data_IF_053647980174
#
_entry.id   IF_053647980174
#
_cell.length_a   1.000
_cell.length_b   1.000
_cell.length_c   1.000
_cell.angle_alpha   90.00
_cell.angle_beta   90.00
_cell.angle_gamma   90.00
#
_symmetry.space_group_name_H-M   'P 1'
#
loop_
_entity.id
_entity.type
_entity.pdbx_description
1 polymer ?
#
# COMPACT_ATOMS: atom_id res chain seq x y z
N UNK A 1 15.71 -20.75 -11.42
CA UNK A 1 14.77 -19.63 -12.00
C UNK A 1 12.84 -20.52 -12.05
N UNK A 2 12.19 -19.43 -11.73
CA UNK A 2 10.91 -20.17 -12.54
C UNK A 2 10.54 -20.24 -13.62
N UNK A 3 9.75 -21.28 -14.44
CA UNK A 3 9.49 -20.95 -15.51
C UNK A 3 8.90 -20.05 -15.96
N UNK A 4 8.81 -19.27 -17.06
CA UNK A 4 8.32 -17.79 -17.53
C UNK A 4 6.23 -18.49 -17.45
N UNK A 5 6.01 -19.18 -18.03
CA UNK A 5 4.30 -19.80 -17.51
C UNK A 5 4.25 -19.75 -15.62
N UNK A 6 5.24 -19.63 -15.39
CA UNK A 6 4.50 -19.31 -13.53
C UNK A 6 4.78 -17.80 -13.15
N UNK A 7 6.16 -17.51 -13.27
CA UNK A 7 6.24 -15.80 -13.31
C UNK A 7 4.63 -15.54 -13.66
N UNK A 8 4.24 -15.85 -14.82
CA UNK A 8 3.05 -15.04 -15.47
C UNK A 8 1.97 -15.41 -14.11
N UNK A 9 1.40 -16.56 -13.96
CA UNK A 9 0.33 -16.60 -13.09
C UNK A 9 1.04 -16.43 -11.94
N UNK A 10 1.80 -15.87 -11.68
CA UNK A 10 2.51 -15.14 -10.57
C UNK A 10 1.26 -13.71 -10.78
N UNK A 11 1.62 -12.94 -11.89
CA UNK A 11 1.33 -11.65 -11.90
C UNK A 11 -0.05 -11.59 -11.96
N UNK A 12 -0.64 -12.72 -12.30
CA UNK A 12 -2.57 -12.73 -12.90
C UNK A 12 -2.54 -12.87 -11.31
N UNK A 13 -2.08 -13.83 -10.70
CA UNK A 13 -2.53 -13.90 -8.91
C UNK A 13 -2.48 -12.55 -8.21
N UNK A 14 -1.95 -11.66 -8.38
CA UNK A 14 -1.32 -10.26 -7.89
C UNK A 14 -2.64 -9.16 -8.18
N UNK A 15 -2.96 -9.27 -9.74
CA UNK A 15 -3.88 -8.41 -10.15
C UNK A 15 -5.17 -9.09 -9.81
N UNK A 16 -5.40 -10.34 -9.56
CA UNK A 16 -6.93 -10.87 -9.22
C UNK A 16 -6.66 -10.18 -7.66
N UNK A 17 -5.67 -10.29 -7.03
CA UNK A 17 -5.34 -9.56 -5.26
C UNK A 17 -6.06 -8.29 -5.27
N UNK A 18 -5.14 -7.44 -6.36
CA UNK A 18 -5.51 -6.40 -6.27
C UNK A 18 -6.94 -5.60 -6.93
N UNK A 19 -7.75 -6.23 -8.00
CA UNK A 19 -8.91 -6.22 -7.93
C UNK A 19 -9.71 -6.41 -6.85
N UNK A 20 -9.80 -7.67 -6.11
CA UNK A 20 -10.25 -7.80 -5.18
C UNK A 20 -10.87 -6.90 -4.12
N UNK A 21 -8.77 -6.22 -3.50
CA UNK A 21 -9.02 -5.01 -2.43
C UNK A 21 -9.72 -3.95 -3.01
N UNK A 22 -9.90 -3.76 -4.33
CA UNK A 22 -10.30 -2.01 -4.83
C UNK A 22 -12.03 -2.45 -4.25
N UNK A 23 -12.79 -3.56 -4.78
CA UNK A 23 -13.94 -3.50 -4.30
C UNK A 23 -14.55 -3.34 -2.66
N UNK A 24 -13.80 -4.44 -1.86
CA UNK A 24 -13.60 -5.07 -0.86
C UNK A 24 -13.35 -2.97 -0.20
N UNK A 25 -12.34 -2.27 -0.33
CA UNK A 25 -12.28 -1.47 0.17
C UNK A 25 -13.08 0.08 -0.07
N UNK A 26 -13.58 -0.38 -1.70
CA UNK A 26 -15.03 0.60 -1.96
C UNK A 26 -16.26 -0.04 -0.92
N UNK A 27 -16.39 -0.69 -0.34
CA UNK A 27 -17.51 -1.22 0.45
C UNK A 27 -17.38 -0.86 1.72
N UNK A 28 -16.11 -1.60 2.56
CA UNK A 28 -15.98 -1.45 3.55
C UNK A 28 -14.88 0.11 4.58
N UNK A 29 -14.24 0.81 3.85
CA UNK A 29 -13.66 1.94 4.33
C UNK A 29 -14.79 3.04 4.49
N UNK A 30 -15.37 3.45 3.76
CA UNK A 30 -16.83 4.26 4.37
C UNK A 30 -17.54 4.03 5.87
N UNK A 31 -17.91 2.93 5.72
CA UNK A 31 -18.64 2.34 6.92
C UNK A 31 -18.26 1.70 8.39
N UNK A 32 -17.04 1.30 7.94
CA UNK A 32 -16.47 0.80 9.28
C UNK A 32 -14.78 0.74 9.27
N UNK A 33 -14.36 1.22 9.01
CA UNK A 33 -13.01 1.99 9.23
C UNK A 33 -12.48 3.28 8.47
N UNK A 34 -11.65 3.81 9.20
CA UNK A 34 -11.42 5.12 9.43
C UNK A 34 -10.06 5.09 7.61
N UNK A 35 -10.06 5.67 6.96
CA UNK A 35 -9.09 5.71 5.92
C UNK A 35 -7.76 5.24 6.09
N UNK A 36 -7.22 6.17 7.36
CA UNK A 36 -6.17 6.10 7.80
C UNK A 36 -6.03 4.63 8.62
N UNK A 37 -6.61 4.11 9.24
CA UNK A 37 -6.75 3.11 9.65
C UNK A 37 -6.41 1.72 8.86
N UNK A 38 -7.65 1.85 7.82
CA UNK A 38 -6.90 1.15 6.73
C UNK A 38 -6.16 0.98 6.05
N UNK A 39 -5.64 2.06 6.07
CA UNK A 39 -4.01 2.55 4.89
C UNK A 39 -2.89 1.38 6.14
N UNK A 40 -2.73 2.00 7.39
CA UNK A 40 -1.79 1.15 8.62
C UNK A 40 -2.09 -0.15 8.52
N UNK A 41 -3.13 -1.19 8.40
CA UNK A 41 -3.15 -2.40 8.45
C UNK A 41 -2.97 -3.21 6.71
N UNK A 42 -2.84 -1.79 5.27
CA UNK A 42 -2.62 -2.41 4.01
C UNK A 42 -1.32 -2.84 4.06
N UNK A 43 -1.00 -1.44 4.62
CA UNK A 43 0.60 -1.49 4.67
C UNK A 43 1.41 -2.52 5.54
N UNK A 44 1.13 -2.24 6.84
CA UNK A 44 1.26 -3.83 7.80
C UNK A 44 1.53 -4.88 7.26
N UNK A 45 0.29 -5.16 6.54
CA UNK A 45 -0.06 -6.88 5.65
C UNK A 45 1.02 -6.44 4.85
N UNK A 46 1.05 -5.94 4.16
CA UNK A 46 2.17 -5.95 2.61
C UNK A 46 3.84 -6.17 3.29
N UNK A 47 3.71 -5.26 4.17
CA UNK A 47 5.48 -5.31 5.37
C UNK A 47 5.53 -6.91 5.91
N UNK A 48 4.75 -7.43 6.52
CA UNK A 48 4.68 -8.99 6.80
C UNK A 48 5.05 -9.95 5.85
N UNK A 49 3.52 -9.64 4.83
CA UNK A 49 3.96 -11.09 3.47
C UNK A 49 5.10 -10.75 2.60
N UNK A 50 5.85 -9.14 2.87
CA UNK A 50 6.95 -9.41 1.85
C UNK A 50 7.72 -10.05 2.91
N UNK A 51 8.34 -9.56 4.14
CA UNK A 51 9.37 -10.72 4.93
C UNK A 51 8.76 -11.92 5.01
N UNK A 52 7.90 -12.53 5.23
CA UNK A 52 7.73 -13.37 5.16
C UNK A 52 8.27 -14.47 4.06
N UNK A 53 7.80 -14.20 2.53
CA UNK A 53 8.50 -14.50 1.46
C UNK A 53 10.19 -13.94 1.35
N UNK A 54 10.43 -13.17 1.98
CA UNK A 54 12.08 -12.81 2.06
C UNK A 54 12.62 -14.20 2.87
N UNK A 55 11.90 -14.47 4.00
CA UNK A 55 12.84 -15.51 5.42
C UNK A 55 11.92 -16.60 4.44
N UNK A 56 11.23 -16.98 3.76
CA UNK A 56 10.44 -18.43 3.42
C UNK A 56 10.49 -18.55 2.10
N UNK A 57 11.15 -18.23 1.46
CA UNK A 57 11.09 -18.18 -0.45
C UNK A 57 10.99 -19.51 -0.96
N UNK A 58 9.68 -20.18 -0.95
CA UNK A 58 9.47 -21.40 -1.15
C UNK A 58 8.17 -21.01 -2.38
N UNK A 59 8.38 -21.81 -3.12
CA UNK A 59 7.43 -21.51 -4.32
C UNK A 59 5.69 -21.44 -4.09
N UNK A 60 5.61 -22.05 -2.16
CA UNK A 60 3.80 -22.06 -2.32
C UNK A 60 3.64 -20.57 -1.94
N UNK A 61 4.63 -20.07 -0.79
CA UNK A 61 4.60 -19.41 0.24
C UNK A 61 4.92 -17.84 -0.87
N UNK A 62 5.38 -17.81 -2.16
CA UNK A 62 5.62 -17.13 -3.03
C UNK A 62 4.07 -16.60 -3.89
N UNK A 63 3.45 -18.39 -4.06
CA UNK A 63 1.58 -17.84 -4.90
C UNK A 63 1.21 -17.41 -3.89
N UNK A 64 0.95 -17.83 -2.73
CA UNK A 64 -0.05 -17.44 -1.91
C UNK A 64 0.45 -15.63 -1.47
N UNK A 65 1.17 -15.47 -1.08
CA UNK A 65 1.65 -14.23 -0.61
C UNK A 65 1.52 -12.96 -2.07
N UNK A 66 1.79 -13.63 -3.07
CA UNK A 66 1.37 -12.59 -4.38
C UNK A 66 0.13 -11.93 -4.68
N UNK A 67 -0.94 -12.62 -4.33
CA UNK A 67 -2.19 -12.37 -3.88
C UNK A 67 -2.07 -11.72 -3.04
N UNK A 68 -1.75 -11.60 -1.10
CA UNK A 68 -2.12 -10.79 -0.55
C UNK A 68 -1.08 -9.49 -0.76
N UNK A 69 0.16 -9.82 -1.27
CA UNK A 69 0.72 -8.62 -1.68
C UNK A 69 -0.46 -7.79 -2.98
N UNK A 70 -0.85 -7.96 -3.51
CA UNK A 70 -1.56 -7.84 -4.62
C UNK A 70 -2.87 -6.86 -3.99
N UNK A 71 -3.08 -7.46 -3.15
CA UNK A 71 -4.79 -6.92 -2.12
C UNK A 71 -3.89 -5.61 -1.58
N UNK A 72 -3.41 -6.03 -0.94
CA UNK A 72 -2.79 -4.92 0.37
C UNK A 72 -2.31 -3.94 -0.38
N UNK A 73 -0.99 -4.19 -1.71
CA UNK A 73 -0.18 -3.27 -1.90
C UNK A 73 -0.38 -2.44 -2.89
N UNK A 74 -0.92 -3.36 -3.94
CA UNK A 74 -1.67 -2.25 -4.66
C UNK A 74 -3.23 -1.59 -5.25
N UNK A 75 -4.13 -2.86 -4.41
CA UNK A 75 -5.48 -2.45 -4.91
C UNK A 75 -5.69 -1.37 -3.34
N UNK A 76 -5.33 -1.70 -2.10
CA UNK A 76 -5.56 -1.44 -0.88
C UNK A 76 -4.61 0.46 -0.46
N UNK A 77 -3.34 0.41 -0.63
CA UNK A 77 -2.65 1.54 -0.37
C UNK A 77 -2.64 2.36 -1.13
N UNK A 78 -2.78 1.96 -2.60
CA UNK A 78 -2.68 3.29 -3.88
C UNK A 78 -4.31 3.81 -3.57
N UNK A 79 -5.07 3.65 -3.52
CA UNK A 79 -6.53 3.90 -3.11
C UNK A 79 -6.75 4.83 -2.30
N UNK A 80 -6.60 3.76 -0.64
CA UNK A 80 -6.28 4.75 0.44
C UNK A 80 -5.27 5.98 0.59
N UNK A 81 -4.35 6.20 -0.28
CA UNK A 81 -3.66 7.33 -0.42
C UNK A 81 -4.05 8.38 -1.55
N UNK A 82 -4.59 8.01 -2.58
CA UNK A 82 -5.27 9.00 -3.55
C UNK A 82 -6.64 9.68 -2.64
N UNK A 83 -7.57 8.85 -1.85
CA UNK A 83 -8.45 9.03 -1.10
C UNK A 83 -8.04 10.04 0.00
N UNK A 84 -6.73 10.03 0.62
CA UNK A 84 -6.34 10.61 2.23
C UNK A 84 -6.14 12.20 1.71
N UNK A 85 -5.20 12.07 -0.11
CA UNK A 85 -4.74 13.27 -0.31
C UNK A 85 -5.81 13.96 -0.89
N UNK A 86 -6.70 13.39 -1.32
CA UNK A 86 -8.25 14.39 -2.02
C UNK A 86 -9.04 15.17 -0.83
N UNK A 87 -8.96 14.26 0.26
CA UNK A 87 -9.69 14.76 1.84
C UNK A 87 -8.65 15.55 2.31
N UNK A 88 -7.07 15.46 2.42
CA UNK A 88 -6.22 16.30 3.25
C UNK A 88 -6.72 18.16 2.57
N UNK A 89 -7.03 18.05 1.58
CA UNK A 89 -6.80 19.57 0.55
C UNK A 89 -8.14 19.68 -0.15
N UNK A 90 -8.96 19.97 0.38
CA UNK A 90 -10.24 20.21 -0.29
C UNK A 90 -10.36 21.11 -1.20
N UNK A 91 -9.75 22.38 -0.97
CA UNK A 91 -9.55 23.15 -1.68
C UNK A 91 -8.60 23.46 -2.94
N UNK A 92 -8.06 22.47 -3.41
CA UNK A 92 -7.22 21.67 -4.20
C UNK A 92 -6.97 20.21 -4.37
N UNK A 93 -7.78 19.76 -4.28
CA UNK A 93 -8.30 18.18 -4.56
C UNK A 93 -7.60 18.16 -5.79
N UNK A 94 -7.61 18.53 -7.11
CA UNK A 94 -7.00 18.22 -8.20
C UNK A 94 -5.97 18.53 -8.42
N UNK A 95 -5.28 19.30 -7.64
CA UNK A 95 -3.83 19.75 -7.87
C UNK A 95 -2.68 18.50 -6.77
N UNK A 96 -3.34 18.15 -5.70
CA UNK A 96 -3.11 17.32 -4.70
C UNK A 96 -3.50 16.04 -5.25
N UNK A 97 -4.22 15.59 -5.85
CA UNK A 97 -4.34 14.28 -6.42
C UNK A 97 -3.54 14.49 -7.69
N UNK A 98 -3.06 14.93 -8.65
CA UNK A 98 -2.22 15.44 -9.80
C UNK A 98 -0.91 15.05 -8.86
N UNK A 99 -0.17 15.67 -8.21
CA UNK A 99 0.69 15.78 -7.13
C UNK A 99 0.97 13.90 -6.76
N UNK A 100 0.41 13.71 -6.23
CA UNK A 100 0.11 12.37 -6.29
C UNK A 100 0.49 11.31 -7.10
N UNK A 101 -0.09 11.29 -7.89
CA UNK A 101 -0.26 10.52 -9.69
C UNK A 101 1.00 10.60 -10.16
N UNK A 102 1.78 11.88 -10.03
CA UNK A 102 2.72 12.59 -10.77
C UNK A 102 4.14 11.30 -9.93
N UNK A 103 4.22 11.42 -8.81
CA UNK A 103 5.14 10.55 -7.80
C UNK A 103 4.87 9.38 -8.00
N UNK A 104 3.58 8.53 -7.78
CA UNK A 104 3.14 7.75 -8.67
C UNK A 104 4.09 7.06 -9.75
N UNK A 105 3.70 8.21 -10.52
CA UNK A 105 4.26 7.71 -12.40
C UNK A 105 6.05 7.59 -12.37
N UNK A 106 6.49 8.41 -11.44
CA UNK A 106 8.11 9.03 -11.11
C UNK A 106 8.78 7.60 -10.83
N UNK A 107 8.22 6.66 -9.56
CA UNK A 107 8.11 6.05 -8.79
C UNK A 107 8.11 4.46 -9.93
N UNK A 108 6.85 3.99 -10.46
CA UNK A 108 6.82 3.62 -11.30
C UNK A 108 7.63 3.05 -12.73
N UNK A 109 8.72 4.42 -13.01
CA UNK A 109 9.74 4.21 -13.50
C UNK A 109 11.17 4.06 -12.89
N UNK A 110 11.27 4.65 -11.76
CA UNK A 110 12.56 4.31 -11.60
C UNK A 110 12.38 3.04 -10.70
N UNK A 111 11.34 2.49 -10.16
CA UNK A 111 12.03 1.06 -9.34
C UNK A 111 11.93 -0.26 -10.07
N UNK A 112 11.52 -0.22 -11.41
CA UNK A 112 11.86 -1.21 -12.05
C UNK A 112 13.40 -1.22 -12.75
N UNK A 113 13.48 0.17 -12.66
CA UNK A 113 15.39 0.18 -13.14
C UNK A 113 16.17 -0.13 -11.87
N UNK A 114 15.72 0.44 -10.75
CA UNK A 114 16.61 -0.08 -9.90
C UNK A 114 16.68 -1.85 -9.62
N UNK A 115 15.62 -2.51 -9.78
CA UNK A 115 15.52 -3.62 -9.79
C UNK A 115 16.26 -4.43 -10.44
N UNK A 116 15.87 -3.68 -11.52
CA UNK A 116 17.01 -4.42 -13.05
C UNK A 116 18.24 -4.47 -12.86
N UNK A 117 18.66 -3.72 -11.82
CA UNK A 117 19.98 -3.72 -11.72
C UNK A 117 20.34 -4.64 -10.60
N UNK A 118 19.67 -4.66 -9.44
CA UNK A 118 19.68 -5.92 -8.26
C UNK A 118 19.16 -7.24 -8.97
N UNK A 119 18.40 -7.08 -9.66
CA UNK A 119 18.33 -8.56 -10.77
C UNK A 119 19.53 -9.41 -11.25
N UNK A 120 20.65 -8.65 -11.51
CA UNK A 120 22.25 -8.53 -11.74
C UNK A 120 22.88 -9.61 -10.96
N UNK A 121 22.56 -8.84 -9.74
CA UNK A 121 23.29 -9.22 -8.07
C UNK A 121 22.64 -10.62 -7.52
N UNK A 122 21.25 -10.90 -7.45
CA UNK A 122 20.40 -11.89 -7.19
C UNK A 122 19.07 -11.49 -6.50
N UNK A 123 18.27 -12.87 -7.05
CA UNK A 123 16.79 -12.39 -6.60
C UNK A 123 16.39 -11.91 -5.06
N UNK A 124 17.38 -12.29 -4.64
CA UNK A 124 16.83 -12.15 -2.77
C UNK A 124 17.35 -10.75 -2.84
N UNK A 125 18.04 -9.72 -3.21
CA UNK A 125 18.23 -8.53 -3.39
C UNK A 125 17.25 -7.59 -3.66
N UNK A 126 16.32 -7.59 -4.84
CA UNK A 126 15.29 -7.24 -5.09
C UNK A 126 14.31 -7.62 -3.90
N UNK A 127 14.14 -8.49 -3.20
CA UNK A 127 13.16 -8.75 -2.36
C UNK A 127 13.14 -8.33 -1.14
N UNK A 128 14.61 -7.88 -0.74
CA UNK A 128 15.24 -7.25 0.35
C UNK A 128 15.02 -5.82 -0.06
N UNK A 129 15.30 -4.91 -1.23
CA UNK A 129 14.82 -3.84 -1.47
C UNK A 129 13.55 -3.26 -1.40
N UNK A 130 12.43 -4.69 -1.68
CA UNK A 130 11.01 -4.35 -1.67
C UNK A 130 10.53 -4.60 -0.10
N UNK A 131 11.15 -5.14 0.35
CA UNK A 131 10.57 -4.96 2.06
C UNK A 131 11.30 -4.00 2.32
N UNK A 132 11.92 -3.42 2.37
CA UNK A 132 12.67 -1.92 2.61
C UNK A 132 11.92 -1.24 2.22
N UNK A 133 11.18 -0.72 1.32
CA UNK A 133 10.37 -0.02 0.88
C UNK A 133 9.51 0.13 1.60
N UNK A 134 8.61 -1.11 1.79
CA UNK A 134 7.61 -1.56 2.43
C UNK A 134 7.76 -0.96 4.09
N UNK A 135 9.25 -1.30 4.30
CA UNK A 135 8.80 -0.88 6.19
C UNK A 135 8.88 0.84 6.39
N UNK A 136 9.22 1.50 5.13
CA UNK A 136 9.15 3.10 5.07
C UNK A 136 8.03 3.25 4.85
N UNK A 137 7.00 2.37 3.98
CA UNK A 137 5.59 2.64 3.35
C UNK A 137 4.92 2.94 4.75
N UNK A 138 5.31 1.54 5.62
CA UNK A 138 4.75 1.20 6.48
C UNK A 138 4.52 2.70 8.06
N UNK A 139 6.12 2.75 7.90
CA UNK A 139 6.65 4.02 9.25
C UNK A 139 5.65 5.24 8.89
N UNK A 140 5.71 5.68 7.20
CA UNK A 140 4.68 6.69 7.33
C UNK A 140 3.58 6.84 7.83
N UNK A 141 3.05 5.07 7.03
CA UNK A 141 1.37 5.16 7.53
C UNK A 141 0.73 5.54 8.72
N UNK A 142 2.04 4.82 9.77
CA UNK A 142 1.76 4.87 11.31
C UNK A 142 1.55 6.78 11.39
N UNK A 143 2.66 7.36 10.76
CA UNK A 143 2.72 8.60 11.20
C UNK A 143 1.83 9.62 11.28
N UNK A 144 1.08 9.12 9.39
CA UNK A 144 0.04 9.98 9.14
C UNK A 144 -1.31 9.78 10.08
N UNK A 145 -1.46 8.26 10.11
CA UNK A 145 -2.64 7.55 10.91
C UNK A 145 -2.47 8.31 12.52
N UNK A 146 -1.46 8.56 12.73
CA UNK A 146 -1.81 9.33 14.36
C UNK A 146 -1.99 10.54 14.18
N UNK A 147 -1.38 11.07 13.50
CA UNK A 147 -2.05 12.34 13.19
C UNK A 147 -3.22 12.70 12.87
N UNK A 148 -4.04 12.16 12.19
CA UNK A 148 -5.04 11.99 11.34
C UNK A 148 -6.27 11.74 12.64
N UNK A 149 -5.61 11.06 13.50
CA UNK A 149 -6.11 10.28 14.78
C UNK A 149 -6.51 11.60 16.21
N UNK A 150 -5.17 12.39 16.04
CA UNK A 150 -5.11 13.38 17.09
C UNK A 150 -5.80 14.76 16.64
N UNK A 151 -5.97 15.14 15.11
CA UNK A 151 -6.79 15.82 14.78
C UNK A 151 -8.20 15.70 14.99
N UNK A 152 -9.02 14.47 14.69
CA UNK A 152 -10.45 13.92 14.89
C UNK A 152 -10.63 14.01 16.29
N UNK A 153 -9.36 13.65 17.31
CA UNK A 153 -10.18 13.50 18.36
C UNK A 153 -9.92 15.35 18.95
N UNK A 154 -9.55 16.25 18.51
CA UNK A 154 -9.20 17.54 18.72
C UNK A 154 -10.84 18.38 18.26
N UNK A 155 -10.97 18.05 16.76
CA UNK A 155 -12.32 18.12 16.59
C UNK A 155 -13.67 17.84 17.27
N UNK A 156 -13.49 16.48 17.46
CA UNK A 156 -14.55 15.79 18.74
C UNK A 156 -14.68 16.96 19.85
N UNK A 157 -13.64 17.38 20.92
CA UNK A 157 -13.77 18.03 21.72
C UNK A 157 -14.01 19.30 21.46
N UNK A 158 -13.79 19.89 20.80
CA UNK A 158 -14.26 21.27 20.18
C UNK A 158 -15.90 21.02 19.92
N UNK A 159 -16.41 20.05 18.94
CA UNK A 159 -18.25 20.41 19.05
C UNK A 159 -19.01 19.99 19.85
N UNK A 160 -18.14 19.52 20.91
CA UNK A 160 -19.04 19.13 22.40
C UNK A 160 -19.18 20.34 23.29
N UNK A 161 -17.69 21.20 22.90
CA UNK A 161 -17.75 22.27 23.75
C UNK A 161 -18.69 23.34 23.41
N UNK A 162 -19.15 23.55 21.74
CA UNK A 162 -20.02 23.99 21.18
C UNK A 162 -21.96 23.71 21.79
N UNK A 163 -21.80 23.11 22.02
CA UNK A 163 -23.33 22.18 21.90
C UNK A 163 -23.72 21.94 23.57
N UNK A 164 -22.67 22.16 24.20
CA UNK A 164 -22.71 22.72 25.98
C UNK A 164 -23.06 24.37 26.24
#
# INVERSE_FOLDING_TARGET
>A
GLPYASAIKLLSIYTVGSLVCVFVTAAFVKEVFSSAIAMIIYTGLSMISLLLVCLFPTPMMVTGFAFVIGFAAAGGVLQLGATIMAMSFPNGKGKATGIFYTAGSIASFTIPLITAKLSQISIASIMWFDFLIAVIGFVIALYIGYRQLQARAAQKVSRTAVTA
#
